data_IF_135526304023
#
_entry.id   IF_135526304023
#
_cell.length_a   1.000
_cell.length_b   1.000
_cell.length_c   1.000
_cell.angle_alpha   90.00
_cell.angle_beta   90.00
_cell.angle_gamma   90.00
#
_symmetry.space_group_name_H-M   'P 1'
#
loop_
_entity.id
_entity.type
_entity.pdbx_description
1 polymer ?
#
# COMPACT_ATOMS: atom_id res chain seq x y z
N UNK A 1 10.39 35.29 9.49
CA UNK A 1 9.23 34.59 8.88
C UNK A 1 7.84 35.05 10.29
N UNK A 2 7.00 35.98 9.79
CA UNK A 2 5.67 36.15 10.68
C UNK A 2 4.34 35.13 11.13
N UNK A 3 4.26 34.70 12.33
CA UNK A 3 3.50 34.22 12.94
C UNK A 3 3.35 32.89 13.82
N UNK A 4 4.93 32.37 13.64
CA UNK A 4 5.11 30.89 14.91
C UNK A 4 5.20 31.62 16.08
N UNK A 5 4.48 31.29 17.36
CA UNK A 5 5.21 31.66 18.54
C UNK A 5 5.75 30.28 19.11
N UNK A 6 6.98 30.87 19.90
CA UNK A 6 7.63 29.90 20.65
C UNK A 6 7.23 30.09 22.35
N UNK A 7 7.51 29.25 22.59
CA UNK A 7 7.05 29.37 24.46
C UNK A 7 8.37 29.09 24.93
N UNK A 8 9.05 29.92 25.75
CA UNK A 8 10.39 29.88 26.60
C UNK A 8 10.28 29.43 28.29
N UNK A 9 10.72 28.64 28.28
CA UNK A 9 10.86 28.49 30.22
C UNK A 9 11.80 28.38 30.59
N UNK A 10 12.41 29.58 31.17
CA UNK A 10 13.77 29.40 32.27
C UNK A 10 13.57 30.15 33.25
N UNK A 11 13.92 29.80 34.36
CA UNK A 11 13.56 30.26 35.58
C UNK A 11 14.97 31.55 35.88
N UNK A 12 16.38 31.19 35.08
CA UNK A 12 17.29 31.88 35.36
C UNK A 12 16.98 33.56 34.62
N UNK A 13 16.53 34.72 35.38
CA UNK A 13 16.26 35.90 34.64
C UNK A 13 16.92 36.05 33.54
N UNK A 14 18.37 36.29 33.59
CA UNK A 14 19.34 36.72 32.62
C UNK A 14 19.33 35.96 31.23
N UNK A 15 18.85 34.50 31.60
CA UNK A 15 18.98 33.49 30.62
C UNK A 15 17.86 33.69 29.52
N UNK A 16 16.75 33.91 30.35
CA UNK A 16 15.38 33.97 29.79
C UNK A 16 15.34 35.40 28.79
N UNK A 17 16.38 36.41 29.21
CA UNK A 17 16.07 37.53 28.59
C UNK A 17 16.86 37.79 27.22
N UNK A 18 18.08 36.80 27.74
CA UNK A 18 18.64 36.22 26.26
C UNK A 18 17.80 35.50 25.48
N UNK A 19 17.83 34.24 25.91
CA UNK A 19 16.87 34.05 25.34
C UNK A 19 15.99 34.43 24.51
N UNK A 20 14.91 35.29 25.17
CA UNK A 20 14.26 36.24 24.56
C UNK A 20 15.01 37.27 23.19
N UNK A 21 15.57 37.85 23.44
CA UNK A 21 16.29 38.64 22.36
C UNK A 21 16.85 38.17 21.22
N UNK A 22 17.74 36.67 21.43
CA UNK A 22 18.04 36.10 20.19
C UNK A 22 17.21 35.57 19.32
N UNK A 23 16.25 35.04 20.12
CA UNK A 23 14.46 34.43 19.38
C UNK A 23 14.11 35.69 18.84
N UNK A 24 14.06 36.86 19.12
CA UNK A 24 13.15 38.10 18.92
C UNK A 24 13.90 38.67 17.42
N UNK A 25 15.27 38.95 17.77
CA UNK A 25 15.83 39.28 16.66
C UNK A 25 16.34 38.28 15.42
N UNK A 26 15.94 36.79 15.38
CA UNK A 26 15.59 36.02 14.66
C UNK A 26 14.13 35.89 14.00
N UNK A 27 13.43 36.76 14.41
CA UNK A 27 12.08 36.92 13.82
C UNK A 27 11.18 36.39 14.28
N UNK A 28 11.64 35.84 15.51
CA UNK A 28 10.16 34.98 15.84
C UNK A 28 9.35 35.50 16.94
N UNK A 29 8.01 35.09 17.31
CA UNK A 29 7.24 36.11 18.68
C UNK A 29 7.50 34.59 19.17
N UNK A 30 7.86 35.84 20.81
CA UNK A 30 8.38 34.74 21.86
C UNK A 30 7.08 34.72 23.41
N UNK A 31 6.59 34.00 23.21
CA UNK A 31 5.89 33.73 24.87
C UNK A 31 7.21 33.31 26.29
N UNK A 32 7.49 33.93 26.96
CA UNK A 32 7.77 32.93 28.44
C UNK A 32 7.13 33.06 29.85
N UNK A 33 7.92 31.70 30.18
CA UNK A 33 7.67 31.48 31.45
C UNK A 33 8.70 31.26 32.39
N UNK A 34 8.74 31.40 33.61
CA UNK A 34 9.59 31.75 34.77
C UNK A 34 9.77 30.66 35.73
N UNK A 35 9.16 29.79 35.54
CA UNK A 35 9.40 28.41 35.84
C UNK A 35 8.17 27.14 35.25
N UNK A 36 8.50 25.97 35.48
CA UNK A 36 7.40 24.66 34.54
C UNK A 36 6.02 24.87 34.84
N UNK A 37 5.26 25.34 36.02
CA UNK A 37 4.28 25.54 36.69
C UNK A 37 3.44 26.26 35.26
N UNK A 38 3.96 27.60 35.46
CA UNK A 38 3.35 28.43 34.28
C UNK A 38 3.77 28.39 33.05
N UNK A 39 4.39 27.98 32.83
CA UNK A 39 5.03 27.27 31.40
C UNK A 39 3.75 26.06 30.98
N UNK A 40 3.50 25.46 31.43
CA UNK A 40 2.78 24.63 31.26
C UNK A 40 1.02 25.13 31.60
N UNK A 41 0.77 25.92 32.17
CA UNK A 41 -0.51 26.76 32.47
C UNK A 41 -0.61 27.40 31.03
N UNK A 42 0.48 28.48 30.54
CA UNK A 42 0.05 29.29 29.11
C UNK A 42 0.83 28.35 27.95
N UNK A 43 0.97 26.79 28.03
CA UNK A 43 1.05 26.31 26.97
C UNK A 43 -0.31 25.83 26.12
N UNK A 44 -0.59 26.34 25.02
CA UNK A 44 -1.66 26.43 24.21
C UNK A 44 -1.08 25.77 22.68
N UNK A 45 -1.63 24.10 22.45
CA UNK A 45 -1.12 23.23 20.95
C UNK A 45 -0.95 24.37 19.77
N UNK A 46 -2.47 24.80 19.74
CA UNK A 46 -3.02 25.63 18.70
C UNK A 46 -2.04 27.09 18.94
N UNK A 47 -1.12 27.87 19.78
CA UNK A 47 -0.72 29.05 19.46
C UNK A 47 0.89 28.88 19.47
N UNK A 48 1.24 27.44 20.29
CA UNK A 48 2.75 27.59 20.34
C UNK A 48 3.35 26.55 19.32
N UNK A 49 4.16 27.18 18.52
CA UNK A 49 4.85 25.95 17.74
C UNK A 49 5.87 24.82 18.22
N UNK A 50 6.35 25.86 18.91
CA UNK A 50 7.85 24.97 19.50
C UNK A 50 7.86 25.96 20.70
N UNK A 51 8.58 24.56 22.07
CA UNK A 51 8.55 24.74 23.76
C UNK A 51 10.17 24.59 23.74
N UNK A 52 10.49 25.72 24.25
CA UNK A 52 11.87 25.27 24.97
C UNK A 52 12.25 25.47 26.27
N UNK A 53 12.43 24.59 27.27
CA UNK A 53 12.48 24.60 28.37
C UNK A 53 13.90 24.45 29.08
N UNK A 54 14.40 24.75 30.28
CA UNK A 54 15.09 24.17 30.52
C UNK A 54 14.94 23.37 31.94
N UNK A 55 16.25 22.34 31.77
CA UNK A 55 15.88 21.06 32.15
C UNK A 55 15.90 21.16 34.54
N UNK A 56 16.77 22.26 34.43
CA UNK A 56 17.04 22.23 36.21
C UNK A 56 16.21 23.70 36.64
N UNK A 57 15.01 23.34 36.99
CA UNK A 57 13.92 24.50 37.69
C UNK A 57 13.87 24.09 38.71
N UNK A 58 13.40 24.79 39.77
CA UNK A 58 12.75 24.53 41.02
C UNK A 58 11.07 24.19 40.54
N UNK A 59 10.78 23.57 41.70
CA UNK A 59 9.39 22.88 41.06
C UNK A 59 8.98 21.73 40.28
N UNK A 60 8.41 22.62 39.05
CA UNK A 60 8.36 21.57 38.03
C UNK A 60 9.23 21.56 37.38
N UNK A 61 10.27 20.54 37.40
CA UNK A 61 11.29 20.68 36.18
C UNK A 61 10.98 20.55 34.62
N UNK A 62 11.91 20.59 33.76
CA UNK A 62 11.92 20.65 32.32
C UNK A 62 11.81 19.39 32.10
N UNK A 63 12.12 18.34 32.18
CA UNK A 63 11.30 16.71 32.12
C UNK A 63 9.92 16.59 32.57
N UNK A 64 9.30 17.22 33.48
CA UNK A 64 8.15 17.03 33.74
C UNK A 64 7.40 17.73 32.47
N UNK A 65 7.91 19.24 32.37
CA UNK A 65 7.45 19.67 31.49
C UNK A 65 7.25 19.04 30.11
N UNK A 66 8.60 18.59 29.96
CA UNK A 66 8.79 17.77 28.48
C UNK A 66 7.26 16.31 27.95
N UNK A 67 7.38 15.85 29.23
CA UNK A 67 6.20 14.80 29.65
C UNK A 67 5.01 15.25 29.13
N UNK A 68 4.31 16.04 30.07
CA UNK A 68 3.21 16.96 30.37
C UNK A 68 3.01 17.30 28.70
N UNK A 69 3.58 18.21 28.15
CA UNK A 69 3.19 18.45 27.20
C UNK A 69 3.28 17.51 25.75
N UNK A 70 4.80 16.45 25.50
CA UNK A 70 3.81 15.18 25.21
C UNK A 70 2.12 14.45 24.72
N UNK A 71 2.18 14.39 26.48
CA UNK A 71 0.81 13.94 26.65
C UNK A 71 -0.13 14.73 26.81
N UNK A 72 -0.18 16.22 26.21
CA UNK A 72 -0.95 17.13 25.33
C UNK A 72 -1.12 17.45 23.96
N UNK A 73 0.47 17.53 23.40
CA UNK A 73 0.72 17.69 22.43
C UNK A 73 2.15 16.65 21.62
N UNK A 74 1.84 15.41 20.72
CA UNK A 74 2.93 14.84 20.49
C UNK A 74 3.37 15.65 19.56
N UNK A 75 3.09 16.33 18.39
CA UNK A 75 3.98 17.25 17.46
C UNK A 75 4.46 18.36 17.65
N UNK A 76 4.14 19.13 19.18
CA UNK A 76 4.75 19.96 19.18
C UNK A 76 6.07 19.68 19.80
N UNK A 77 7.30 19.85 19.09
CA UNK A 77 8.44 20.03 19.26
C UNK A 77 8.99 20.98 20.53
N UNK A 78 10.01 19.72 21.55
CA UNK A 78 10.20 20.32 22.65
C UNK A 78 11.64 20.24 22.34
N UNK A 79 12.32 22.09 23.07
CA UNK A 79 13.72 21.88 22.76
C UNK A 79 14.01 22.20 24.35
N UNK A 80 15.20 20.79 24.52
CA UNK A 80 15.73 20.75 25.90
C UNK A 80 16.95 21.72 26.32
N UNK A 81 17.24 22.84 27.04
CA UNK A 81 18.53 23.50 27.72
C UNK A 81 18.87 22.74 28.76
N UNK A 82 19.63 22.83 28.79
CA UNK A 82 20.87 21.90 30.48
C UNK A 82 22.21 22.41 30.54
N UNK A 83 22.54 21.91 31.65
CA UNK A 83 23.67 22.71 31.77
C UNK A 83 24.74 21.30 31.19
N UNK A 84 26.28 21.85 31.43
CA UNK A 84 27.43 21.76 30.41
C UNK A 84 27.73 20.18 31.26
N UNK A 85 27.62 18.95 30.71
CA UNK A 85 28.06 17.74 31.26
C UNK A 85 27.25 16.95 31.66
N UNK A 86 25.94 17.02 31.93
CA UNK A 86 25.05 16.29 31.89
C UNK A 86 24.21 15.45 30.38
N UNK A 87 25.28 14.80 29.94
CA UNK A 87 24.80 14.07 29.05
C UNK A 87 23.93 13.11 29.26
N UNK A 88 24.04 12.69 30.25
CA UNK A 88 22.79 11.15 30.66
C UNK A 88 21.41 11.66 30.76
N UNK A 89 21.04 13.11 31.43
CA UNK A 89 19.99 13.75 31.11
C UNK A 89 19.57 14.44 29.85
N UNK A 90 20.33 14.39 29.00
CA UNK A 90 20.22 14.75 27.58
C UNK A 90 19.31 13.59 26.66
N UNK A 91 19.88 12.76 27.32
CA UNK A 91 19.51 11.16 26.49
C UNK A 91 18.43 10.47 26.71
N UNK A 92 18.35 10.99 28.50
CA UNK A 92 16.94 10.70 28.90
C UNK A 92 16.01 11.77 28.39
N UNK A 93 16.17 12.74 27.84
CA UNK A 93 15.34 13.61 27.52
C UNK A 93 15.31 13.16 26.40
N UNK A 94 16.22 13.25 25.53
CA UNK A 94 15.77 12.70 23.93
C UNK A 94 15.03 11.34 23.87
N UNK A 95 15.00 10.15 24.81
CA UNK A 95 14.45 9.27 25.03
C UNK A 95 12.96 9.10 25.27
N UNK A 96 12.50 10.45 26.30
CA UNK A 96 11.12 11.19 26.76
C UNK A 96 10.20 11.88 25.16
N UNK A 97 11.63 11.94 24.41
CA UNK A 97 10.69 12.87 23.08
C UNK A 97 10.82 13.69 22.90
N UNK A 98 12.03 14.26 23.38
CA UNK A 98 12.56 15.75 23.34
C UNK A 98 12.84 16.12 21.35
N UNK A 99 13.03 16.87 20.56
CA UNK A 99 13.33 17.43 19.60
C UNK A 99 14.59 17.39 19.54
N UNK A 100 15.11 17.81 20.52
CA UNK A 100 16.62 18.05 20.35
C UNK A 100 17.02 18.81 21.76
N UNK A 101 18.55 19.11 22.23
CA UNK A 101 19.00 19.65 23.41
C UNK A 101 20.17 20.41 22.92
N UNK A 102 20.19 21.44 23.86
CA UNK A 102 20.85 22.64 23.71
C UNK A 102 21.82 22.66 25.38
N UNK A 103 23.51 22.32 25.32
CA UNK A 103 24.36 22.04 26.61
C UNK A 103 24.31 24.25 26.23
N UNK A 104 24.19 24.82 27.78
CA UNK A 104 25.05 25.91 28.18
C UNK A 104 26.41 25.42 28.67
N UNK A 105 26.97 26.65 28.01
CA UNK A 105 26.94 28.04 27.13
C UNK A 105 26.47 27.44 26.00
N UNK A 106 25.55 28.18 24.94
CA UNK A 106 25.23 27.79 23.30
C UNK A 106 25.48 29.09 22.92
N UNK A 107 25.70 28.82 21.90
CA UNK A 107 26.24 30.04 20.96
C UNK A 107 24.30 30.28 20.06
N UNK A 108 24.39 31.64 19.68
CA UNK A 108 22.68 32.52 19.44
C UNK A 108 22.49 31.56 18.02
N UNK A 109 23.39 31.24 17.11
CA UNK A 109 23.89 30.85 15.68
C UNK A 109 23.05 29.09 16.14
N UNK A 110 23.95 28.54 16.85
CA UNK A 110 23.06 27.48 17.24
C UNK A 110 21.80 27.10 17.35
N UNK A 111 21.10 28.02 18.55
CA UNK A 111 19.86 27.76 19.09
C UNK A 111 19.00 28.43 18.04
N UNK A 112 19.45 29.22 17.15
CA UNK A 112 18.43 29.51 16.14
C UNK A 112 18.24 28.57 14.85
N UNK A 113 19.31 28.10 14.75
CA UNK A 113 19.46 26.75 13.64
C UNK A 113 18.82 25.48 14.46
N UNK A 114 18.67 25.09 15.65
CA UNK A 114 17.74 24.14 15.87
C UNK A 114 16.62 24.51 15.97
N UNK A 115 15.90 25.50 16.34
CA UNK A 115 14.67 26.26 16.34
C UNK A 115 14.19 25.99 15.20
N UNK A 116 14.95 26.70 13.74
CA UNK A 116 14.51 26.63 12.59
C UNK A 116 14.14 25.17 12.04
N UNK A 117 15.25 24.52 11.83
CA UNK A 117 14.90 22.79 11.92
C UNK A 117 13.60 22.31 13.22
N UNK A 118 13.50 22.73 13.93
CA UNK A 118 11.92 22.35 14.91
C UNK A 118 10.87 22.32 14.33
N UNK A 119 10.85 23.74 13.79
CA UNK A 119 9.73 24.43 13.01
C UNK A 119 9.22 24.10 11.48
N UNK A 120 10.96 23.74 10.75
CA UNK A 120 10.34 23.12 9.72
C UNK A 120 9.99 21.28 9.32
N UNK A 121 10.59 20.98 10.56
CA UNK A 121 10.25 19.36 10.62
C UNK A 121 8.11 19.05 11.18
N UNK A 122 7.92 20.05 11.76
CA UNK A 122 6.75 20.06 12.06
C UNK A 122 5.79 20.52 11.07
N UNK A 123 6.40 21.89 10.35
CA UNK A 123 5.66 22.62 9.43
C UNK A 123 5.38 21.20 8.01
N UNK A 124 6.41 20.11 8.01
CA UNK A 124 6.69 18.81 7.07
C UNK A 124 5.10 18.45 7.56
N UNK A 125 5.30 17.72 8.84
CA UNK A 125 4.04 16.85 9.53
C UNK A 125 2.74 17.44 9.05
N UNK A 126 2.70 18.53 9.45
CA UNK A 126 1.44 19.58 9.07
C UNK A 126 0.98 20.02 8.04
N UNK A 127 2.02 19.59 6.72
CA UNK A 127 1.79 19.35 5.62
C UNK A 127 1.26 18.19 5.04
N UNK A 128 2.06 16.98 5.23
CA UNK A 128 1.85 15.78 5.23
C UNK A 128 0.36 15.35 5.58
N UNK A 129 -0.30 15.78 6.76
CA UNK A 129 -1.14 15.76 7.62
C UNK A 129 -2.59 16.32 6.96
N UNK A 130 -2.20 17.49 6.33
CA UNK A 130 -2.80 18.21 5.55
C UNK A 130 -3.02 17.42 4.34
N UNK A 131 -2.40 17.39 3.67
CA UNK A 131 -2.41 16.10 1.90
C UNK A 131 -3.22 15.51 2.48
N UNK A 132 -2.58 14.35 3.04
CA UNK A 132 -3.77 12.89 3.80
C UNK A 132 -4.89 13.84 3.88
N UNK A 133 -5.60 14.78 4.48
CA UNK A 133 -6.70 14.60 4.96
C UNK A 133 -7.56 15.12 3.98
N UNK A 134 -6.96 16.07 3.03
CA UNK A 134 -7.28 16.58 1.64
C UNK A 134 -7.83 15.12 0.36
N UNK A 135 -6.69 14.07 0.19
CA UNK A 135 -7.15 13.00 -0.03
C UNK A 135 -7.43 12.04 0.41
N UNK A 136 -7.54 12.18 1.87
CA UNK A 136 -8.94 10.91 2.38
C UNK A 136 -10.25 11.15 3.01
N UNK A 137 -10.48 12.61 2.50
CA UNK A 137 -11.81 12.71 2.67
C UNK A 137 -12.56 13.29 0.70
N UNK A 138 -11.93 12.99 0.45
CA UNK A 138 -12.21 12.99 -1.62
C UNK A 138 -12.50 11.89 -2.01
N UNK A 139 -13.82 11.35 -1.56
CA UNK A 139 -14.66 9.87 -1.89
C UNK A 139 -14.48 9.98 -3.40
N UNK A 140 -13.12 9.35 -4.04
CA UNK A 140 -13.11 9.00 -5.72
C UNK A 140 -14.18 8.69 -5.87
N UNK A 141 -14.97 9.27 -6.42
CA UNK A 141 -16.17 8.32 -7.37
C UNK A 141 -16.17 7.51 -8.06
N UNK A 142 -16.96 6.21 -7.81
CA UNK A 142 -17.11 4.99 -7.90
C UNK A 142 -17.69 5.10 -8.98
N UNK A 143 -17.23 5.19 -10.52
CA UNK A 143 -17.76 5.46 -11.45
C UNK A 143 -18.57 4.09 -11.79
N UNK A 144 -19.97 4.20 -12.42
CA UNK A 144 -20.70 2.82 -12.53
C UNK A 144 -22.10 3.02 -13.38
N UNK A 145 -22.30 2.32 -14.59
CA UNK A 145 -23.79 2.41 -14.57
C UNK A 145 -23.85 0.86 -14.98
N UNK A 146 -23.56 -0.03 -14.00
CA UNK A 146 -24.34 -1.83 -14.50
C UNK A 146 -24.71 -1.64 -12.89
N UNK A 147 -25.75 -2.32 -13.07
CA UNK A 147 -26.62 -3.19 -12.01
C UNK A 147 -25.63 -3.80 -10.84
N UNK A 148 -24.83 -4.43 -11.47
CA UNK A 148 -24.07 -5.88 -10.57
C UNK A 148 -23.23 -4.66 -9.73
N UNK A 149 -22.20 -3.69 -10.43
CA UNK A 149 -21.57 -3.07 -9.35
C UNK A 149 -22.71 -2.07 -8.18
N UNK A 150 -23.81 -1.67 -8.87
CA UNK A 150 -24.68 -0.75 -8.46
C UNK A 150 -25.29 -1.76 -6.59
N UNK A 151 -25.18 -3.33 -7.00
CA UNK A 151 -25.41 -4.05 -5.76
C UNK A 151 -24.37 -4.12 -4.97
N UNK A 152 -23.18 -4.36 -5.44
CA UNK A 152 -22.04 -4.47 -4.54
C UNK A 152 -21.75 -3.15 -3.88
N UNK A 153 -21.87 -1.98 -4.51
CA UNK A 153 -22.07 -1.18 -3.88
C UNK A 153 -23.35 -0.69 -2.76
N UNK A 154 -24.56 -0.73 -2.55
CA UNK A 154 -25.55 -1.35 -1.66
C UNK A 154 -24.84 -2.24 -0.73
N UNK A 155 -24.40 -3.47 -0.65
CA UNK A 155 -23.99 -4.13 0.16
C UNK A 155 -22.59 -3.58 0.87
N UNK A 156 -21.63 -2.82 0.17
CA UNK A 156 -20.82 -2.36 0.71
C UNK A 156 -20.88 -0.58 1.77
N UNK A 157 -22.28 0.22 1.23
CA UNK A 157 -22.75 1.07 1.87
C UNK A 157 -23.73 0.54 3.21
N UNK A 158 -24.27 -0.67 3.65
CA UNK A 158 -24.87 -1.29 4.62
C UNK A 158 -23.93 -1.60 5.22
N UNK A 159 -22.74 -2.17 4.99
CA UNK A 159 -21.63 -3.07 6.00
C UNK A 159 -20.84 -1.74 6.42
N UNK A 160 -20.69 -0.55 5.86
CA UNK A 160 -19.97 0.32 6.65
C UNK A 160 -20.51 0.87 8.04
N UNK A 161 -21.65 1.05 8.24
CA UNK A 161 -21.72 1.34 9.72
C UNK A 161 -21.72 0.11 10.87
N UNK A 162 -21.14 -0.73 10.37
CA UNK A 162 -20.79 -1.94 11.16
C UNK A 162 -19.27 -1.96 11.58
N UNK A 163 -19.11 -2.73 12.06
CA UNK A 163 -17.27 -2.72 12.85
C UNK A 163 -17.19 -3.97 12.26
N UNK A 164 -17.70 -5.04 11.67
CA UNK A 164 -17.07 -6.14 11.35
C UNK A 164 -16.02 -6.01 10.29
N UNK A 165 -14.84 -7.33 10.48
CA UNK A 165 -14.01 -7.48 8.90
C UNK A 165 -15.43 -7.98 7.81
N UNK A 166 -14.49 -7.30 6.77
CA UNK A 166 -15.42 -7.13 5.08
C UNK A 166 -14.45 -8.07 4.31
N UNK A 167 -14.54 -8.83 3.61
CA UNK A 167 -13.48 -9.39 2.51
C UNK A 167 -14.37 -9.59 1.43
N UNK A 168 -13.06 -8.48 0.75
CA UNK A 168 -13.74 -8.24 -1.04
C UNK A 168 -13.24 -8.93 -1.69
N UNK A 169 -13.70 -9.41 -2.65
CA UNK A 169 -13.02 -10.77 -3.84
C UNK A 169 -13.16 -10.28 -5.17
N UNK A 170 -12.46 -10.14 -5.77
CA UNK A 170 -12.59 -10.27 -7.57
C UNK A 170 -11.41 -9.94 -7.80
N UNK A 171 -10.70 -9.94 -8.98
CA UNK A 171 -9.96 -10.28 -10.39
C UNK A 171 -9.00 -8.91 -9.68
N UNK A 172 -8.09 -8.97 -10.37
CA UNK A 172 -7.07 -8.03 -10.52
C UNK A 172 -8.02 -6.67 -11.30
N UNK A 173 -7.70 -5.50 -10.42
CA UNK A 173 -7.69 -4.15 -11.33
C UNK A 173 -9.59 -3.91 -11.44
N UNK A 174 -10.06 -4.79 -10.91
CA UNK A 174 -11.53 -3.94 -10.34
C UNK A 174 -11.93 -3.58 -9.77
N UNK A 175 -11.14 -2.87 -9.28
CA UNK A 175 -11.40 -1.53 -8.20
C UNK A 175 -11.61 -1.92 -6.62
N UNK A 176 -10.89 -2.96 -5.94
CA UNK A 176 -11.04 -3.67 -4.88
C UNK A 176 -10.89 -2.47 -3.31
N UNK A 177 -9.78 -1.86 -3.64
CA UNK A 177 -9.23 -0.66 -2.83
C UNK A 177 -10.33 0.30 -2.99
N UNK A 178 -10.71 1.03 -4.29
CA UNK A 178 -11.81 2.19 -4.25
C UNK A 178 -12.75 1.62 -3.16
N UNK A 179 -13.76 0.02 -3.05
CA UNK A 179 -14.77 -0.16 -2.92
C UNK A 179 -14.62 -0.15 -1.09
N UNK A 180 -13.35 -0.45 -0.88
CA UNK A 180 -12.74 -0.48 1.08
C UNK A 180 -12.75 0.91 1.18
N UNK A 181 -12.09 1.85 0.39
CA UNK A 181 -12.44 3.32 0.93
C UNK A 181 -13.45 3.82 0.90
N UNK A 182 -14.60 3.69 0.09
CA UNK A 182 -15.92 3.82 0.31
C UNK A 182 -16.80 3.72 1.70
N UNK A 183 -16.14 1.77 1.96
CA UNK A 183 -16.40 1.46 2.85
C UNK A 183 -16.24 2.36 4.47
N UNK A 184 -14.95 2.54 4.07
CA UNK A 184 -14.26 3.08 5.08
C UNK A 184 -14.99 4.77 5.81
N UNK A 185 -14.97 5.71 4.46
CA UNK A 185 -15.35 6.95 4.36
C UNK A 185 -16.88 7.42 4.74
N UNK A 186 -17.72 5.56 4.45
CA UNK A 186 -19.21 5.70 5.36
C UNK A 186 -19.46 5.22 6.79
N UNK A 187 -18.39 4.61 7.18
CA UNK A 187 -17.91 4.01 8.63
C UNK A 187 -18.03 5.13 9.41
N UNK A 188 -18.29 4.83 10.69
CA UNK A 188 -17.92 5.59 12.29
C UNK A 188 -16.37 6.05 11.98
N UNK A 189 -15.76 5.31 11.96
CA UNK A 189 -14.38 5.57 11.97
C UNK A 189 -13.84 6.50 10.24
N UNK A 190 -14.85 6.86 9.72
CA UNK A 190 -14.62 7.51 8.31
C UNK A 190 -13.42 8.64 8.59
N UNK A 191 -13.88 9.76 9.71
CA UNK A 191 -12.53 10.46 9.81
C UNK A 191 -11.26 9.94 10.75
N UNK A 192 -11.04 8.94 11.09
CA UNK A 192 -9.75 8.17 11.02
C UNK A 192 -8.80 7.89 10.23
N UNK A 193 -7.65 6.97 10.99
CA UNK A 193 -6.68 6.70 9.43
C UNK A 193 -7.48 5.32 8.72
N UNK A 194 -7.20 5.98 7.32
CA UNK A 194 -7.12 4.66 6.46
C UNK A 194 -5.94 4.22 6.03
N UNK A 195 -5.02 2.92 6.59
CA UNK A 195 -3.84 2.37 6.13
C UNK A 195 -4.53 1.45 5.33
N UNK A 196 -3.88 1.17 4.49
CA UNK A 196 -3.73 0.18 3.05
C UNK A 196 -2.53 -0.31 3.07
N UNK A 197 -2.22 -1.86 2.82
CA UNK A 197 -0.82 -2.67 2.36
C UNK A 197 -1.52 -3.57 1.62
N UNK A 198 -0.42 -3.36 0.51
CA UNK A 198 -0.03 -4.67 -0.20
C UNK A 198 0.56 -5.54 0.13
N UNK A 199 -0.17 -6.86 0.66
CA UNK A 199 0.95 -7.87 0.95
C UNK A 199 1.78 -8.80 0.19
N UNK A 200 1.48 -8.99 -1.04
CA UNK A 200 2.07 -8.95 -1.94
C UNK A 200 2.95 -8.52 -2.32
N UNK A 201 3.33 -7.23 -2.24
CA UNK A 201 4.30 -6.12 -2.83
C UNK A 201 4.98 -5.91 -1.84
N UNK A 202 5.34 -6.26 -0.63
CA UNK A 202 6.17 -6.40 0.25
C UNK A 202 6.68 -7.78 0.72
N UNK A 203 8.01 -8.08 0.67
CA UNK A 203 8.88 -9.64 1.08
C UNK A 203 8.70 -9.43 2.43
N UNK A 204 8.48 -11.28 2.62
CA UNK A 204 7.78 -11.83 3.84
C UNK A 204 8.22 -11.44 4.73
N UNK A 205 9.85 -11.31 4.64
CA UNK A 205 10.73 -10.95 6.18
C UNK A 205 10.26 -9.55 6.21
N UNK A 206 10.04 -8.56 5.50
CA UNK A 206 9.80 -7.32 6.03
C UNK A 206 8.63 -6.74 5.98
N UNK A 207 7.26 -7.98 6.02
CA UNK A 207 6.06 -7.69 5.78
C UNK A 207 5.73 -7.82 7.43
N UNK A 208 6.02 -9.04 8.12
CA UNK A 208 6.24 -9.12 9.68
C UNK A 208 5.96 -7.55 10.30
N UNK A 209 7.84 -7.30 10.01
CA UNK A 209 8.22 -5.93 10.91
C UNK A 209 7.07 -4.58 10.01
N UNK A 210 6.35 -4.34 8.87
CA UNK A 210 5.74 -3.38 8.85
C UNK A 210 4.22 -3.68 9.22
N UNK A 211 4.01 -4.58 9.47
CA UNK A 211 2.72 -4.94 9.90
C UNK A 211 2.46 -4.39 11.26
N UNK A 212 3.16 -5.29 12.44
CA UNK A 212 3.20 -5.57 13.68
C UNK A 212 4.66 -4.71 14.22
N UNK A 213 4.65 -3.79 13.33
CA UNK A 213 5.99 -2.96 14.16
C UNK A 213 7.09 -3.85 14.63
N UNK A 214 8.60 -2.83 14.98
CA UNK A 214 9.40 -3.31 15.77
C UNK A 214 10.16 -2.30 16.64
N UNK A 215 11.02 -3.14 17.86
CA UNK A 215 11.76 -1.86 18.81
C UNK A 215 13.04 -2.00 18.26
N UNK A 216 13.83 -1.38 18.43
CA UNK A 216 15.33 -0.99 18.48
C UNK A 216 16.12 -2.28 19.30
N UNK A 217 16.99 -2.94 17.95
CA UNK A 217 17.13 -4.15 18.60
C UNK A 217 16.95 -5.22 17.83
N UNK A 218 15.34 -5.01 17.58
CA UNK A 218 14.74 -6.64 17.21
C UNK A 218 15.37 -7.47 16.25
N UNK A 219 16.38 -7.44 15.61
CA UNK A 219 16.63 -7.59 14.38
C UNK A 219 17.86 -7.38 13.66
N UNK A 220 18.75 -7.82 12.94
CA UNK A 220 19.85 -6.91 12.52
C UNK A 220 19.68 -6.24 11.36
N UNK A 221 19.68 -4.59 12.04
CA UNK A 221 19.44 -3.70 10.68
C UNK A 221 18.24 -3.12 11.76
N UNK A 222 17.65 -3.27 12.89
CA UNK A 222 16.81 -2.33 13.49
C UNK A 222 17.40 -1.49 14.21
N UNK A 223 17.86 0.07 13.47
CA UNK A 223 18.41 0.80 14.22
C UNK A 223 17.49 1.75 14.82
N UNK A 224 16.39 1.80 14.73
CA UNK A 224 15.49 2.43 15.41
C UNK A 224 13.84 1.89 15.94
N UNK A 225 13.74 2.08 16.49
CA UNK A 225 11.94 1.70 16.75
C UNK A 225 11.12 2.59 15.67
N UNK A 226 10.27 1.01 15.37
CA UNK A 226 8.86 1.61 13.97
C UNK A 226 7.61 0.84 14.58
N UNK A 227 6.47 2.04 14.41
CA UNK A 227 5.21 1.38 14.77
C UNK A 227 4.91 0.72 13.51
N UNK A 228 4.15 -0.24 13.98
CA UNK A 228 3.70 -1.46 12.23
C UNK A 228 2.23 -0.23 11.99
N UNK A 229 1.35 -1.17 10.96
CA UNK A 229 0.47 -0.81 10.23
C UNK A 229 -0.88 -0.87 11.06
N UNK A 230 -0.75 -1.09 12.13
CA UNK A 230 -2.28 -1.82 12.79
C UNK A 230 -2.20 -0.96 14.18
N UNK A 231 -0.48 -0.33 14.71
CA UNK A 231 -0.76 0.96 15.35
C UNK A 231 -1.19 2.53 14.55
N UNK A 232 -0.71 2.10 13.43
CA UNK A 232 -0.93 3.73 12.40
C UNK A 232 -2.29 3.56 12.35
N UNK A 233 -3.19 2.37 12.22
CA UNK A 233 -4.59 2.42 11.94
C UNK A 233 -5.35 2.44 12.93
N UNK A 234 -4.63 3.01 14.28
CA UNK A 234 -5.25 2.75 15.66
C UNK A 234 -6.81 3.91 15.58
N UNK A 235 -7.54 3.86 15.72
CA UNK A 235 -9.25 4.72 15.69
C UNK A 235 -9.62 4.49 14.20
N UNK A 236 -8.96 3.76 13.17
CA UNK A 236 -9.39 3.61 11.54
C UNK A 236 -9.59 2.36 11.57
N UNK A 237 -8.53 2.46 9.68
CA UNK A 237 -9.14 1.12 9.06
C UNK A 237 -8.11 0.39 8.57
N UNK A 238 -7.64 -0.67 8.99
CA UNK A 238 -6.39 -1.55 7.94
C UNK A 238 -7.09 -1.87 7.07
N UNK A 239 -6.61 -1.89 5.62
CA UNK A 239 -6.91 -2.40 4.52
C UNK A 239 -6.24 -3.52 4.60
N UNK A 240 -5.89 -4.62 3.63
CA UNK A 240 -4.96 -5.57 3.52
C UNK A 240 -5.60 -6.19 1.79
N UNK A 241 -4.71 -5.33 1.24
CA UNK A 241 -4.88 -6.31 -0.18
C UNK A 241 -3.75 -7.49 -0.22
N UNK A 242 -4.72 -8.39 -0.91
CA UNK A 242 -4.39 -9.95 -1.53
C UNK A 242 -3.30 -10.65 -0.04
N UNK A 243 -4.63 -10.47 0.56
CA UNK A 243 -4.66 -10.94 1.94
C UNK A 243 -3.90 -12.72 2.19
N UNK A 244 -4.46 -13.69 0.96
CA UNK A 244 -3.94 -14.70 0.94
C UNK A 244 -2.48 -15.00 0.76
N UNK A 245 -1.67 -13.98 0.19
CA UNK A 245 -0.27 -13.71 -0.35
C UNK A 245 0.49 -14.35 1.29
N UNK A 246 -0.44 -13.36 2.60
CA UNK A 246 0.03 -13.62 3.79
C UNK A 246 1.00 -14.88 3.84
N UNK A 247 2.55 -15.24 4.20
CA UNK A 247 2.61 -16.34 5.41
C UNK A 247 1.72 -16.82 6.18
N UNK A 248 1.75 -18.35 6.49
CA UNK A 248 0.93 -19.22 7.80
C UNK A 248 1.62 -18.47 9.32
N UNK A 249 2.70 -17.93 9.16
CA UNK A 249 3.16 -17.44 10.58
C UNK A 249 2.48 -16.20 10.84
N UNK A 250 2.15 -15.05 9.74
CA UNK A 250 1.64 -14.00 9.95
C UNK A 250 0.32 -13.83 9.92
N UNK A 251 -0.47 -15.07 9.39
CA UNK A 251 -1.91 -15.21 9.37
C UNK A 251 -2.30 -15.87 10.50
N UNK A 252 -1.43 -16.42 11.70
CA UNK A 252 -1.76 -16.58 13.24
C UNK A 252 -1.58 -14.96 13.99
N UNK A 253 -0.69 -14.63 13.70
CA UNK A 253 -0.73 -13.23 14.55
C UNK A 253 -1.43 -12.29 14.25
N UNK A 254 -2.07 -12.27 13.09
CA UNK A 254 -3.10 -11.57 12.24
C UNK A 254 -4.65 -11.57 13.04
N UNK A 255 -4.66 -13.43 13.25
CA UNK A 255 -5.80 -13.51 13.86
C UNK A 255 -5.79 -13.37 15.46
N UNK A 256 -4.46 -13.68 15.83
CA UNK A 256 -4.78 -12.73 17.32
C UNK A 256 -5.12 -11.34 17.44
N UNK A 257 -4.91 -10.66 16.75
CA UNK A 257 -5.55 -9.22 16.44
C UNK A 257 -6.67 -9.03 15.86
N UNK A 258 -7.24 -9.91 14.97
CA UNK A 258 -8.27 -9.63 15.55
C UNK A 258 -9.70 -10.27 16.46
N UNK A 259 -9.17 -11.16 16.86
CA UNK A 259 -9.62 -11.73 17.94
C UNK A 259 -9.83 -10.88 19.78
N UNK A 260 -8.02 -10.57 19.77
CA UNK A 260 -7.61 -9.71 21.30
C UNK A 260 -7.67 -8.44 21.30
N UNK A 261 -7.81 -8.01 20.10
CA UNK A 261 -6.93 -6.83 19.95
C UNK A 261 -5.80 -6.11 20.38
N UNK A 262 -4.95 -6.94 20.23
CA UNK A 262 -3.57 -6.45 20.54
C UNK A 262 -2.48 -6.81 19.65
N UNK A 263 -1.26 -6.29 19.31
CA UNK A 263 -0.74 -6.27 18.79
C UNK A 263 0.58 -6.65 19.33
N UNK A 264 1.46 -7.85 19.13
CA UNK A 264 2.75 -8.19 19.53
C UNK A 264 3.75 -7.56 18.68
N UNK A 265 4.53 -6.69 19.31
CA UNK A 265 5.53 -6.24 18.82
C UNK A 265 6.78 -6.72 18.72
N UNK A 266 7.61 -6.97 17.57
CA UNK A 266 8.80 -7.83 17.57
C UNK A 266 9.76 -7.38 18.70
N UNK A 267 10.21 -8.08 19.43
CA UNK A 267 11.43 -7.59 20.20
C UNK A 267 10.47 -7.03 21.44
N UNK A 268 9.26 -6.63 21.46
CA UNK A 268 8.80 -5.76 22.41
C UNK A 268 8.35 -6.96 23.70
N UNK A 269 7.97 -6.62 24.60
CA UNK A 269 8.02 -7.30 26.08
C UNK A 269 6.68 -7.51 26.51
N UNK A 270 5.81 -6.23 25.83
CA UNK A 270 4.49 -6.40 25.78
C UNK A 270 3.59 -6.40 24.73
N UNK A 271 1.91 -6.77 25.03
CA UNK A 271 1.21 -6.65 23.37
C UNK A 271 0.97 -5.39 23.91
N UNK A 272 0.79 -4.70 22.56
CA UNK A 272 -0.03 -2.83 22.31
C UNK A 272 -1.50 -3.43 22.05
N UNK A 273 -2.57 -2.85 22.48
CA UNK A 273 -3.66 -2.83 22.50
C UNK A 273 -4.08 -1.33 21.12
N UNK A 274 -5.01 -1.82 20.56
CA UNK A 274 -5.26 -1.51 19.47
C UNK A 274 -6.54 -1.48 18.87
N UNK A 275 -6.83 -0.33 18.31
CA UNK A 275 -8.40 -0.61 18.10
C UNK A 275 -8.61 -0.55 16.38
N UNK A 276 -8.85 -1.27 15.71
CA UNK A 276 -8.94 -1.29 14.24
C UNK A 276 -9.50 -1.72 13.85
N UNK A 277 -10.15 -1.38 12.97
CA UNK A 277 -11.53 -2.08 11.64
C UNK A 277 -10.65 -2.82 10.55
N UNK A 278 -10.37 -4.16 10.49
CA UNK A 278 -10.24 -4.70 9.54
C UNK A 278 -10.85 -5.07 8.00
N UNK A 279 -10.23 -4.41 7.22
CA UNK A 279 -11.28 -4.66 5.78
C UNK A 279 -10.03 -5.50 4.55
N UNK A 280 -10.40 -6.69 4.16
CA UNK A 280 -9.17 -7.60 3.73
C UNK A 280 -9.96 -7.51 2.33
N UNK A 281 -9.23 -7.85 0.99
CA UNK A 281 -8.82 -8.07 0.00
C UNK A 281 -8.03 -9.44 -0.68
N UNK A 282 -8.44 -9.88 -1.92
CA UNK A 282 -7.96 -10.83 -2.52
C UNK A 282 -8.82 -10.78 -3.87
N UNK A 283 -7.82 -11.73 -5.12
CA UNK A 283 -8.09 -11.76 -6.20
C UNK A 283 -8.23 -13.36 -6.49
N UNK A 284 -7.54 -14.16 -5.18
CA UNK A 284 -7.52 -15.70 -5.28
C UNK A 284 -9.22 -16.29 -4.60
N UNK A 285 -9.23 -17.62 -5.18
CA UNK A 285 -10.36 -18.38 -4.51
C UNK A 285 -9.88 -18.64 -3.09
N UNK A 286 -10.58 -18.22 -1.74
CA UNK A 286 -10.40 -18.31 -0.73
C UNK A 286 -10.55 -19.64 0.00
N UNK A 287 -11.47 -20.26 -0.78
CA UNK A 287 -11.88 -22.07 -0.35
C UNK A 287 -10.85 -22.88 -0.92
N UNK A 288 -10.76 -22.61 -1.95
CA UNK A 288 -9.24 -23.16 -2.58
C UNK A 288 -7.72 -22.81 -2.10
N UNK A 289 -7.71 -21.95 -1.58
CA UNK A 289 -6.19 -21.65 -0.75
C UNK A 289 -6.26 -21.99 0.69
N UNK A 290 -7.62 -22.29 1.26
CA UNK A 290 -7.63 -22.61 2.31
C UNK A 290 -7.71 -24.45 2.64
N UNK A 291 -8.34 -25.26 1.16
CA UNK A 291 -8.14 -26.62 1.02
C UNK A 291 -6.96 -27.21 1.07
N UNK A 292 -6.09 -26.24 0.03
CA UNK A 292 -4.67 -26.38 -0.32
C UNK A 292 -3.35 -25.87 0.89
N UNK A 293 -4.24 -25.81 2.40
CA UNK A 293 -3.60 -25.61 3.29
C UNK A 293 -2.50 -23.87 3.18
N UNK A 294 -2.70 -23.15 2.73
CA UNK A 294 -1.87 -22.29 2.18
C UNK A 294 -2.94 -21.29 2.93
N UNK A 295 -4.14 -21.09 3.26
CA UNK A 295 -4.88 -20.00 4.03
C UNK A 295 -5.26 -20.85 5.56
N UNK A 296 -5.17 -20.50 6.31
CA UNK A 296 -5.93 -21.21 7.68
C UNK A 296 -6.94 -20.77 7.65
N UNK A 297 -8.12 -22.16 7.99
CA UNK A 297 -9.42 -21.85 7.93
C UNK A 297 -10.14 -21.06 8.97
N UNK A 298 -9.37 -20.77 10.09
CA UNK A 298 -9.83 -19.96 11.35
C UNK A 298 -9.61 -18.68 10.87
N UNK A 299 -8.66 -18.13 10.96
CA UNK A 299 -8.46 -16.77 9.76
C UNK A 299 -9.41 -16.68 9.09
N UNK A 300 -9.93 -17.28 8.12
CA UNK A 300 -11.01 -17.21 6.76
C UNK A 300 -12.16 -16.78 7.48
N UNK A 301 -12.60 -17.36 8.35
CA UNK A 301 -13.84 -17.73 9.24
C UNK A 301 -13.68 -16.11 9.78
N UNK A 302 -13.27 -16.18 10.38
CA UNK A 302 -12.63 -14.33 11.61
C UNK A 302 -12.71 -13.06 10.60
N UNK A 303 -11.65 -13.24 8.80
CA UNK A 303 -12.12 -12.27 7.88
C UNK A 303 -13.75 -12.01 7.16
N UNK A 304 -14.02 -13.41 7.16
CA UNK A 304 -14.99 -13.57 5.74
C UNK A 304 -16.14 -13.44 6.98
N UNK A 305 -16.53 -12.62 7.52
CA UNK A 305 -18.00 -12.27 8.26
C UNK A 305 -19.09 -11.74 7.54
N UNK A 306 -18.39 -10.94 6.62
CA UNK A 306 -19.10 -10.38 5.14
C UNK A 306 -18.33 -10.59 3.83
N UNK A 307 -18.87 -11.75 2.68
CA UNK A 307 -18.13 -11.50 1.77
C UNK A 307 -18.71 -10.43 0.29
N UNK A 308 -17.85 -9.49 -0.18
CA UNK A 308 -18.32 -8.75 -0.82
C UNK A 308 -17.53 -9.13 -2.49
N UNK A 309 -18.17 -9.73 -3.35
CA UNK A 309 -17.91 -10.33 -4.35
C UNK A 309 -17.46 -9.02 -5.18
N UNK A 310 -16.79 -8.26 -5.86
CA UNK A 310 -16.69 -7.94 -7.18
C UNK A 310 -16.82 -8.25 -8.50
N UNK A 311 -17.77 -7.73 -9.27
CA UNK A 311 -17.60 -8.38 -10.18
C UNK A 311 -16.56 -8.15 -11.71
N UNK A 312 -16.03 -8.83 -12.81
CA UNK A 312 -14.96 -8.15 -13.83
C UNK A 312 -15.86 -7.30 -14.84
N UNK A 313 -14.61 -6.71 -15.10
CA UNK A 313 -15.29 -5.86 -16.18
C UNK A 313 -16.22 -6.26 -17.54
N UNK A 314 -15.76 -7.71 -17.98
CA UNK A 314 -16.84 -8.01 -18.99
C UNK A 314 -18.05 -8.62 -18.28
N UNK A 315 -18.41 -8.72 -17.07
CA UNK A 315 -19.81 -9.26 -16.46
C UNK A 315 -20.23 -7.74 -16.50
N UNK A 316 -20.05 -6.45 -16.32
CA UNK A 316 -20.54 -5.19 -16.24
C UNK A 316 -19.94 -4.21 -17.33
N UNK A 317 -20.59 -4.69 -18.79
CA UNK A 317 -20.33 -4.21 -19.62
C UNK A 317 -20.55 -2.50 -19.93
N UNK A 318 -21.98 -2.23 -19.01
CA UNK A 318 -22.42 -0.83 -19.15
C UNK A 318 -21.46 -0.17 -18.40
N UNK A 319 -20.22 -0.59 -17.78
CA UNK A 319 -19.31 0.69 -16.93
C UNK A 319 -18.39 1.13 -17.64
N UNK A 320 -18.21 0.38 -19.12
CA UNK A 320 -17.28 0.28 -20.05
C UNK A 320 -17.28 1.93 -20.16
N UNK A 321 -18.40 2.92 -20.99
CA UNK A 321 -18.78 3.91 -22.10
C UNK A 321 -18.34 5.18 -20.20
N UNK A 322 -19.11 5.11 -19.53
CA UNK A 322 -18.76 6.24 -18.60
C UNK A 322 -17.23 5.76 -17.92
N UNK A 323 -16.89 4.81 -17.86
CA UNK A 323 -15.33 4.85 -17.19
C UNK A 323 -14.20 5.11 -18.24
N UNK A 324 -14.85 5.61 -19.82
CA UNK A 324 -13.48 5.79 -20.66
C UNK A 324 -13.78 7.22 -20.85
N UNK A 325 -15.15 7.63 -20.51
CA UNK A 325 -14.88 9.36 -20.60
C UNK A 325 -14.53 9.97 -19.44
N UNK A 326 -14.77 9.19 -18.30
CA UNK A 326 -13.72 9.88 -16.73
C UNK A 326 -12.50 9.75 -17.14
N UNK A 327 -11.95 8.37 -17.59
CA UNK A 327 -10.39 8.65 -18.05
C UNK A 327 -9.75 9.66 -18.77
N UNK A 328 -10.62 9.55 -20.21
CA UNK A 328 -9.72 10.33 -20.98
C UNK A 328 -10.23 11.79 -20.23
N UNK A 329 -11.22 12.40 -20.02
CA UNK A 329 -11.08 13.38 -18.93
C UNK A 329 -10.45 13.65 -18.40
N UNK A 330 -10.34 12.74 -17.45
CA UNK A 330 -8.52 13.05 -16.60
C UNK A 330 -7.22 12.87 -17.04
N UNK A 331 -7.19 12.00 -17.97
CA UNK A 331 -6.20 12.30 -18.98
C UNK A 331 -5.72 13.61 -19.95
N UNK A 332 -6.77 13.92 -20.25
CA UNK A 332 -6.84 14.88 -21.46
C UNK A 332 -6.18 16.37 -20.72
N UNK A 333 -5.39 16.57 -19.81
CA UNK A 333 -5.18 17.63 -18.95
C UNK A 333 -5.46 18.97 -19.51
N UNK A 334 -7.10 19.02 -19.83
CA UNK A 334 -7.60 20.41 -19.64
C UNK A 334 -8.12 20.45 -21.75
N UNK A 335 -7.60 19.62 -22.01
CA UNK A 335 -7.77 19.19 -23.52
C UNK A 335 -9.77 18.87 -23.96
N UNK A 336 -10.35 19.29 -24.74
CA UNK A 336 -11.37 18.67 -24.87
C UNK A 336 -11.26 17.60 -26.10
N UNK A 337 -11.28 16.50 -25.41
CA UNK A 337 -11.59 15.53 -26.91
C UNK A 337 -12.47 14.61 -26.52
N UNK A 338 -12.89 14.75 -27.57
CA UNK A 338 -14.29 13.72 -28.15
C UNK A 338 -13.84 12.41 -28.06
N UNK A 339 -14.64 11.19 -27.71
CA UNK A 339 -14.86 10.01 -27.75
C UNK A 339 -15.57 9.50 -28.09
N UNK A 340 -15.33 9.05 -29.89
CA UNK A 340 -16.04 8.69 -30.79
C UNK A 340 -16.74 7.47 -30.48
N UNK A 341 -18.47 7.57 -31.18
CA UNK A 341 -18.74 6.36 -31.04
C UNK A 341 -18.11 4.94 -31.03
N UNK A 342 -17.21 5.00 -32.55
CA UNK A 342 -16.02 3.80 -32.71
C UNK A 342 -15.48 3.28 -31.93
N UNK A 343 -14.73 4.34 -30.80
CA UNK A 343 -13.93 3.83 -30.01
C UNK A 343 -14.55 3.19 -28.76
N UNK A 344 -15.85 3.69 -28.51
CA UNK A 344 -16.81 3.29 -26.96
C UNK A 344 -16.94 1.61 -27.76
N UNK A 345 -17.89 1.89 -28.92
CA UNK A 345 -17.93 0.39 -29.04
C UNK A 345 -16.59 -0.57 -29.34
N UNK A 346 -15.88 -0.48 -30.07
CA UNK A 346 -14.23 -1.19 -29.87
C UNK A 346 -14.28 -1.47 -28.45
N UNK A 347 -14.02 -0.48 -27.79
CA UNK A 347 -13.90 -0.78 -26.14
C UNK A 347 -14.23 -1.84 -25.34
N UNK A 348 -15.82 -1.65 -25.81
CA UNK A 348 -17.05 -2.42 -25.10
C UNK A 348 -16.88 -3.94 -25.59
N UNK A 349 -16.09 -4.42 -26.75
CA UNK A 349 -16.25 -5.62 -27.41
C UNK A 349 -15.07 -6.28 -26.52
N UNK A 350 -13.69 -5.72 -26.10
CA UNK A 350 -13.08 -6.40 -25.60
C UNK A 350 -13.21 -6.75 -24.27
N UNK A 351 -12.49 -8.26 -23.46
CA UNK A 351 -12.71 -8.83 -22.98
C UNK A 351 -11.99 -8.63 -21.33
N UNK A 352 -10.89 -7.35 -21.30
CA UNK A 352 -10.71 -6.54 -20.49
C UNK A 352 -10.01 -7.40 -19.27
N UNK A 353 -9.36 -8.29 -19.54
CA UNK A 353 -8.39 -9.58 -18.26
C UNK A 353 -7.91 -8.78 -17.17
N UNK A 354 -7.42 -7.10 -17.08
CA UNK A 354 -7.01 -6.18 -16.37
C UNK A 354 -8.16 -5.67 -16.08
N UNK A 355 -8.81 -6.20 -16.16
CA UNK A 355 -10.15 -4.76 -15.39
C UNK A 355 -10.07 -3.73 -16.14
N UNK A 356 -10.63 -2.44 -15.00
CA UNK A 356 -10.65 -1.35 -14.81
C UNK A 356 -9.12 -0.67 -15.30
N UNK A 357 -8.11 -1.59 -14.66
CA UNK A 357 -6.95 -1.00 -14.47
C UNK A 357 -6.01 -1.32 -16.08
N UNK A 358 -6.73 -2.10 -16.52
CA UNK A 358 -6.19 -2.45 -18.26
C UNK A 358 -7.46 -1.21 -19.08
N UNK A 359 -7.78 -1.26 -18.58
CA UNK A 359 -9.31 0.32 -19.77
C UNK A 359 -8.49 1.69 -19.37
N UNK A 360 -8.07 2.13 -17.90
CA UNK A 360 -7.60 3.48 -17.72
C UNK A 360 -5.91 3.33 -18.89
N UNK A 361 -5.36 2.14 -18.53
CA UNK A 361 -3.89 1.95 -19.39
C UNK A 361 -3.94 2.34 -20.80
N UNK A 362 -5.47 1.68 -21.05
CA UNK A 362 -5.63 1.72 -22.67
C UNK A 362 -6.11 3.38 -22.89
N UNK A 363 -7.06 3.67 -22.34
CA UNK A 363 -7.18 5.28 -22.29
C UNK A 363 -6.15 6.30 -22.35
N UNK A 364 -5.38 6.37 -21.31
CA UNK A 364 -3.87 6.84 -21.30
C UNK A 364 -3.12 6.98 -22.15
N UNK A 365 -3.03 5.73 -23.07
CA UNK A 365 -2.24 5.57 -23.83
C UNK A 365 -2.98 6.31 -25.13
N UNK A 366 -4.34 6.05 -25.46
CA UNK A 366 -5.13 6.65 -26.60
C UNK A 366 -5.14 8.24 -26.38
N UNK A 367 -4.56 8.74 -25.04
CA UNK A 367 -4.58 10.22 -24.93
C UNK A 367 -3.44 10.93 -25.39
N UNK A 368 -2.44 9.87 -24.94
CA UNK A 368 -1.20 10.30 -25.58
C UNK A 368 -1.05 9.99 -26.79
N UNK A 369 -1.09 9.26 -27.58
CA UNK A 369 -1.15 9.32 -29.06
C UNK A 369 -1.59 9.77 -29.67
N UNK A 370 -3.08 10.56 -29.28
CA UNK A 370 -4.24 11.19 -30.45
C UNK A 370 -3.45 12.64 -30.79
N UNK A 371 -3.39 12.93 -31.76
CA UNK A 371 -2.83 14.10 -32.06
C UNK A 371 -3.90 15.43 -32.47
N UNK A 372 -5.39 14.91 -32.48
CA UNK A 372 -6.47 15.80 -33.00
C UNK A 372 -7.38 15.98 -31.57
N UNK A 373 -8.58 16.56 -32.34
CA UNK A 373 -9.32 17.09 -31.13
C UNK A 373 -10.45 15.86 -30.60
N UNK A 374 -9.87 14.44 -31.88
CA UNK A 374 -11.08 12.96 -31.35
C UNK A 374 -10.29 12.11 -31.11
N UNK A 375 -10.67 11.55 -30.37
CA UNK A 375 -9.82 9.93 -30.33
C UNK A 375 -10.60 8.75 -31.43
N UNK A 376 -9.40 8.36 -31.79
CA UNK A 376 -9.53 7.19 -33.36
C UNK A 376 -9.26 5.76 -33.07
N UNK A 377 -10.13 4.86 -33.39
CA UNK A 377 -9.67 3.32 -32.92
C UNK A 377 -8.13 3.44 -33.03
N UNK A 378 -7.69 4.21 -34.12
CA UNK A 378 -6.14 3.66 -34.32
C UNK A 378 -5.24 4.13 -33.38
N UNK A 379 -6.04 5.24 -32.44
CA UNK A 379 -5.14 5.56 -30.94
C UNK A 379 -5.03 4.57 -29.76
N UNK A 380 -5.63 3.56 -30.29
CA UNK A 380 -6.15 2.41 -29.15
C UNK A 380 -5.00 1.49 -29.37
N UNK A 381 -4.11 1.21 -28.01
CA UNK A 381 -3.91 -0.23 -28.30
C UNK A 381 -3.83 -1.32 -29.14
N UNK A 382 -3.23 -2.06 -29.77
CA UNK A 382 -4.09 -3.04 -29.78
C UNK A 382 -4.80 -4.05 -29.41
N UNK A 383 -5.97 -4.60 -29.16
CA UNK A 383 -6.02 -5.58 -28.22
C UNK A 383 -5.14 -6.70 -27.94
N UNK A 384 -5.03 -6.97 -26.49
CA UNK A 384 -4.20 -7.82 -26.48
C UNK A 384 -5.12 -8.95 -27.20
N UNK A 385 -4.02 -9.99 -27.87
CA UNK A 385 -4.35 -10.91 -29.04
C UNK A 385 -5.23 -11.83 -27.90
N UNK A 386 -6.91 -11.90 -27.79
CA UNK A 386 -7.35 -12.42 -27.11
C UNK A 386 -6.38 -13.59 -26.59
N UNK A 387 -6.11 -14.17 -25.48
CA UNK A 387 -5.60 -14.98 -24.79
C UNK A 387 -6.77 -16.34 -25.07
N UNK A 388 -6.73 -16.77 -26.51
CA UNK A 388 -6.26 -18.07 -27.03
C UNK A 388 -5.44 -18.31 -26.00
N UNK A 389 -5.76 -19.50 -25.37
CA UNK A 389 -4.41 -20.12 -24.74
C UNK A 389 -3.54 -20.39 -25.18
N UNK A 390 -2.20 -20.15 -25.27
CA UNK A 390 -1.31 -20.37 -26.49
C UNK A 390 -1.55 -21.19 -27.28
N UNK A 391 -2.63 -20.91 -28.53
CA UNK A 391 -2.80 -21.79 -29.70
C UNK A 391 -1.04 -21.91 -29.65
N UNK A 392 -0.69 -23.14 -29.75
CA UNK A 392 0.72 -23.55 -30.66
C UNK A 392 0.34 -23.66 -31.80
N UNK A 393 0.27 -22.11 -32.41
CA UNK A 393 0.05 -21.77 -33.57
C UNK A 393 1.65 -22.32 -34.33
N UNK A 394 1.56 -23.95 -34.50
CA UNK A 394 2.36 -24.93 -35.55
C UNK A 394 1.31 -25.70 -35.82
N UNK A 395 1.99 -26.98 -36.65
CA UNK A 395 1.50 -28.32 -36.41
C UNK A 395 1.38 -29.47 -35.48
N UNK A 396 2.06 -28.47 -34.45
CA UNK A 396 2.27 -29.46 -32.85
C UNK A 396 0.24 -29.12 -32.24
N UNK A 397 0.22 -27.50 -32.38
CA UNK A 397 -0.78 -27.27 -31.86
C UNK A 397 -2.60 -28.39 -32.58
N UNK A 398 -2.60 -28.55 -33.67
CA UNK A 398 -3.41 -29.46 -34.49
C UNK A 398 -3.24 -30.53 -34.07
N UNK A 399 -1.80 -31.16 -33.20
CA UNK A 399 -2.13 -32.63 -33.05
C UNK A 399 -2.72 -32.63 -31.58
N UNK A 400 -2.51 -31.94 -30.92
CA UNK A 400 -2.83 -31.72 -29.34
C UNK A 400 -4.46 -31.16 -28.83
N UNK A 401 -4.84 -30.62 -29.91
CA UNK A 401 -6.60 -30.11 -30.29
C UNK A 401 -7.21 -30.82 -29.53
N UNK A 402 -6.96 -32.38 -29.53
CA UNK A 402 -8.32 -33.37 -29.18
C UNK A 402 -7.65 -34.74 -28.82
N UNK A 403 -7.66 -34.27 -27.43
CA UNK A 403 -7.09 -35.87 -26.61
C UNK A 403 -8.07 -36.28 -26.35
N UNK A 404 -8.18 -37.94 -27.24
CA UNK A 404 -9.16 -38.81 -26.58
C UNK A 404 -9.01 -39.14 -25.27
N UNK A 405 -10.56 -39.27 -24.92
CA UNK A 405 -11.04 -39.15 -23.55
C UNK A 405 -10.65 -40.61 -23.35
N UNK A 406 -10.24 -41.67 -24.14
CA UNK A 406 -10.20 -43.01 -23.61
C UNK A 406 -8.64 -43.08 -23.49
N UNK A 407 -7.42 -41.91 -23.97
CA UNK A 407 -6.21 -42.63 -23.43
C UNK A 407 -5.43 -41.99 -24.30
N UNK A 408 -4.30 -41.70 -24.45
CA UNK A 408 -3.54 -41.76 -25.60
C UNK A 408 -1.95 -42.48 -25.17
N UNK A 409 -1.79 -43.26 -25.87
CA UNK A 409 -0.32 -44.13 -26.32
C UNK A 409 0.98 -43.07 -26.30
N UNK A 410 1.44 -42.63 -25.75
CA UNK A 410 2.73 -42.13 -26.00
C UNK A 410 3.47 -42.68 -27.30
N UNK A 411 3.76 -44.18 -27.08
CA UNK A 411 4.93 -44.46 -27.93
C UNK A 411 4.02 -44.89 -29.64
N UNK A 412 2.71 -45.09 -29.53
CA UNK A 412 2.15 -44.75 -30.91
C UNK A 412 2.24 -43.04 -31.47
N UNK A 413 1.82 -42.22 -30.81
CA UNK A 413 1.98 -40.51 -31.27
C UNK A 413 3.38 -41.14 -31.60
N UNK A 414 4.72 -40.85 -30.91
CA UNK A 414 5.77 -41.11 -30.92
C UNK A 414 5.97 -41.70 -32.16
N UNK A 415 5.81 -42.93 -32.60
CA UNK A 415 5.86 -43.85 -33.78
C UNK A 415 5.45 -42.79 -35.18
N UNK A 416 4.18 -42.38 -34.81
CA UNK A 416 3.48 -41.67 -36.01
C UNK A 416 4.34 -40.26 -36.56
N UNK A 417 4.77 -40.23 -35.02
CA UNK A 417 5.29 -38.62 -35.88
C UNK A 417 7.24 -38.73 -36.42
N UNK A 418 8.04 -39.90 -36.08
CA UNK A 418 8.57 -40.04 -36.28
C UNK A 418 8.20 -40.67 -37.90
N UNK A 419 7.75 -41.69 -38.11
CA UNK A 419 7.49 -41.76 -39.69
C UNK A 419 6.64 -41.01 -40.58
N UNK A 420 6.06 -39.89 -39.95
CA UNK A 420 5.50 -39.13 -41.47
C UNK A 420 6.93 -37.66 -41.21
N UNK A 421 7.85 -37.66 -40.76
CA UNK A 421 9.25 -36.93 -40.60
C UNK A 421 9.82 -37.53 -41.67
N UNK A 422 10.12 -38.51 -41.70
CA UNK A 422 10.64 -39.77 -42.33
C UNK A 422 10.27 -39.73 -43.62
N UNK A 423 8.85 -39.61 -44.08
CA UNK A 423 8.49 -39.44 -45.43
C UNK A 423 8.50 -38.53 -46.01
N UNK A 424 8.25 -37.25 -45.21
CA UNK A 424 8.56 -35.61 -45.12
C UNK A 424 9.91 -35.41 -45.69
N UNK A 425 10.80 -35.64 -45.26
CA UNK A 425 12.25 -35.56 -45.56
C UNK A 425 12.97 -36.83 -46.55
N UNK A 426 12.03 -37.91 -47.25
CA UNK A 426 12.62 -38.93 -48.05
C UNK A 426 13.52 -39.64 -47.51
N UNK A 427 13.24 -40.30 -46.54
CA UNK A 427 14.01 -40.85 -45.84
C UNK A 427 15.32 -40.78 -45.00
N UNK A 428 15.96 -39.65 -45.19
CA UNK A 428 17.12 -39.18 -44.31
C UNK A 428 16.58 -38.72 -43.15
N UNK A 429 17.75 -39.66 -42.70
CA UNK A 429 17.87 -39.49 -41.03
C UNK A 429 18.08 -37.98 -40.64
N UNK A 430 19.37 -37.53 -41.09
CA UNK A 430 19.87 -36.45 -40.49
C UNK A 430 18.95 -35.28 -40.70
N UNK A 431 18.37 -35.37 -41.73
CA UNK A 431 17.12 -34.10 -41.93
C UNK A 431 16.03 -34.34 -41.24
N UNK A 432 15.43 -35.52 -41.00
CA UNK A 432 14.68 -35.23 -39.63
C UNK A 432 15.11 -35.24 -38.36
N UNK A 433 16.29 -35.79 -38.06
CA UNK A 433 16.56 -35.44 -36.96
C UNK A 433 16.82 -34.14 -36.70
N UNK A 434 17.10 -33.63 -37.48
CA UNK A 434 17.42 -31.88 -37.09
C UNK A 434 15.95 -31.31 -37.14
N UNK A 435 14.72 -31.79 -38.10
CA UNK A 435 13.46 -31.88 -38.13
C UNK A 435 12.74 -31.41 -36.72
N UNK A 436 13.30 -32.48 -36.17
CA UNK A 436 12.74 -32.99 -34.55
C UNK A 436 13.75 -32.29 -33.76
N UNK A 437 14.23 -31.72 -34.17
CA UNK A 437 15.65 -30.89 -32.54
C UNK A 437 15.83 -31.79 -31.94
N UNK A 438 16.20 -33.21 -32.70
CA UNK A 438 17.08 -34.29 -31.84
C UNK A 438 18.45 -34.47 -32.29
N UNK A 439 19.40 -34.72 -31.46
CA UNK A 439 20.21 -35.69 -32.15
C UNK A 439 20.11 -37.03 -32.88
N UNK A 440 20.80 -37.08 -34.23
CA UNK A 440 21.00 -37.89 -35.04
C UNK A 440 20.61 -39.75 -34.35
N UNK A 441 21.73 -39.63 -33.39
CA UNK A 441 21.70 -40.95 -32.78
C UNK A 441 20.59 -41.39 -31.83
N UNK A 442 20.14 -40.54 -31.37
CA UNK A 442 18.73 -40.15 -30.34
C UNK A 442 17.43 -41.07 -31.36
N UNK A 443 17.67 -40.45 -33.05
CA UNK A 443 16.68 -40.66 -33.97
C UNK A 443 16.58 -42.23 -34.20
N UNK A 444 18.11 -42.42 -34.33
CA UNK A 444 18.33 -43.60 -35.12
C UNK A 444 17.84 -45.09 -33.78
N UNK A 445 18.46 -44.37 -32.26
CA UNK A 445 17.96 -45.82 -31.54
C UNK A 445 16.77 -45.93 -31.53
N UNK A 446 15.66 -44.33 -31.38
CA UNK A 446 14.11 -44.42 -31.44
C UNK A 446 13.53 -45.18 -32.27
N UNK A 447 14.13 -45.29 -33.94
CA UNK A 447 13.76 -45.83 -34.92
C UNK A 447 13.60 -47.39 -34.89
N UNK A 448 14.74 -47.65 -34.25
CA UNK A 448 15.55 -49.45 -34.02
C UNK A 448 14.26 -49.78 -32.84
N UNK A 449 14.19 -48.97 -31.40
CA UNK A 449 12.79 -49.48 -30.55
C UNK A 449 11.64 -49.55 -31.15
N UNK A 450 11.27 -48.62 -32.06
CA UNK A 450 10.13 -48.56 -32.15
C UNK A 450 10.05 -49.70 -33.44
N UNK A 451 10.53 -50.14 -34.07
CA UNK A 451 10.82 -51.23 -35.33
C UNK A 451 10.49 -50.40 -37.03
N UNK A 452 10.51 -49.02 -36.49
CA UNK A 452 10.52 -48.04 -37.85
C UNK A 452 11.59 -48.18 -38.98
N UNK A 453 11.09 -48.57 -40.18
CA UNK A 453 11.88 -48.69 -41.41
C UNK A 453 12.21 -47.52 -42.23
N UNK A 454 12.97 -47.03 -42.94
CA UNK A 454 13.23 -46.26 -43.77
C UNK A 454 12.25 -46.14 -44.83
N UNK A 455 11.20 -45.38 -45.29
CA UNK A 455 10.89 -45.39 -46.13
C UNK A 455 11.57 -45.40 -47.89
#
# INVERSE_FOLDING_TARGET
MPGETILLIEDDDSGRELGLFNLRKAGYTVDSAADGEAGLARFAPERHALVITDLQMPGVGGMEVLRRIKERSVDTPVLVITAYGDIEVAVAAMKAGAFDFLGKPFHRDHLVLTVHKALERRRMSQEIAALRRQTAGVERPIVHASPAMARALEIADRVASSSAPVLITGESGTGKELVARRIHARSRRGSGPFVAVNCAAIPGELLESELFGHVRGAFTGATRERPGRFRQASGGTLFLDEVTELPLALQAKLLRVLQEHVVDVIGGDAPVAVDVRVLAATNQDVHARAAEGLLRKDLLYRLNVVELPLPPLRERREDIAPLVLHFVAGFAEGRDLEVTAAVQDELARRSWPGNVRELANACERAVILCRGDALCVEDLPAAPAAASEPAMSGPAGELLGVLPEDGLSLVDLETRVIERVLQMKRGNVSQAAAYLRIPRHVLAYRMEKHGIRRP
#
